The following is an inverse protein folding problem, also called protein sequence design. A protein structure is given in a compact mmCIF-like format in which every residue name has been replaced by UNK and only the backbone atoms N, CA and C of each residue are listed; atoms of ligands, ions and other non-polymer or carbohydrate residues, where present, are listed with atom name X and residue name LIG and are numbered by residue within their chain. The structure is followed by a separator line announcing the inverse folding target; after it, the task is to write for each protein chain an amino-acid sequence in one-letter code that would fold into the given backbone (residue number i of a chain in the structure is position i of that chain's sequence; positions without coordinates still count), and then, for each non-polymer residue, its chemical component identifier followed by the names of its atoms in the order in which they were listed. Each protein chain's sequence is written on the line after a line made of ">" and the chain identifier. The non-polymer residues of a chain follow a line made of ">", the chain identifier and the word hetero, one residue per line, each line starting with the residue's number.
data_IF_576286420176
#
_entry.id   IF_576286420176
#
_cell.length_a   1.000
_cell.length_b   1.000
_cell.length_c   1.000
_cell.angle_alpha   90.00
_cell.angle_beta   90.00
_cell.angle_gamma   90.00
#
_symmetry.space_group_name_H-M   'P 1'
#
loop_
_entity.id
_entity.type
_entity.pdbx_description
1 polymer ?
#
# COMPACT_ATOMS: atom_id res chain seq x y z
N UNK A 1 2.14 -14.86 -18.93
CA UNK A 1 2.33 -15.47 -17.21
C UNK A 1 3.13 -14.50 -16.90
N UNK A 2 4.83 -14.69 -17.48
CA UNK A 2 6.00 -13.65 -17.15
C UNK A 2 5.59 -12.00 -17.15
N UNK A 3 5.11 -11.89 -18.09
CA UNK A 3 4.38 -10.41 -18.26
C UNK A 3 3.59 -9.46 -17.15
N UNK A 4 2.79 -10.65 -16.30
CA UNK A 4 2.27 -10.09 -15.07
C UNK A 4 2.88 -10.03 -13.89
N UNK A 5 3.96 -11.30 -14.04
CA UNK A 5 4.74 -11.50 -12.63
C UNK A 5 6.05 -9.78 -12.69
N UNK A 6 6.26 -9.52 -13.88
CA UNK A 6 7.04 -7.97 -14.30
C UNK A 6 6.22 -7.06 -13.98
N UNK A 7 4.70 -7.10 -13.94
CA UNK A 7 3.68 -6.09 -13.26
C UNK A 7 3.83 -5.76 -11.69
N UNK A 8 3.55 -7.04 -11.45
CA UNK A 8 4.00 -7.06 -9.72
C UNK A 8 4.94 -5.90 -9.09
N UNK A 9 6.44 -6.18 -9.66
CA UNK A 9 7.22 -5.49 -8.89
C UNK A 9 7.40 -4.34 -9.19
N UNK A 10 7.14 -3.96 -10.76
CA UNK A 10 6.78 -2.50 -11.31
C UNK A 10 5.74 -1.47 -10.35
N UNK A 11 4.61 -2.42 -9.79
CA UNK A 11 3.69 -1.53 -9.21
C UNK A 11 4.01 -0.71 -8.03
N UNK A 12 5.27 -1.29 -7.12
CA UNK A 12 6.05 -0.75 -6.23
C UNK A 12 7.01 0.64 -6.90
N UNK A 13 7.42 0.66 -8.07
CA UNK A 13 8.31 1.78 -8.65
C UNK A 13 7.16 2.72 -8.91
N UNK A 14 6.12 2.51 -8.92
CA UNK A 14 5.13 3.31 -9.63
C UNK A 14 4.60 3.95 -9.03
N UNK A 15 4.24 3.12 -7.65
CA UNK A 15 3.56 4.14 -6.25
C UNK A 15 4.40 5.21 -6.06
N UNK A 16 6.07 5.17 -6.35
CA UNK A 16 7.17 6.17 -5.76
C UNK A 16 7.09 6.96 -6.89
N UNK A 17 6.89 6.71 -7.94
CA UNK A 17 7.13 8.06 -8.89
C UNK A 17 5.68 8.64 -9.12
N UNK A 18 4.48 8.60 -8.68
CA UNK A 18 3.17 9.36 -8.19
C UNK A 18 3.58 10.44 -7.35
N UNK A 19 4.37 10.37 -6.04
CA UNK A 19 5.12 11.51 -5.50
C UNK A 19 5.55 12.16 -6.04
N UNK A 20 6.38 11.74 -7.14
CA UNK A 20 6.97 13.06 -7.65
C UNK A 20 6.04 13.70 -8.71
N UNK A 21 5.18 13.35 -9.13
CA UNK A 21 3.90 13.65 -9.66
C UNK A 21 3.50 14.83 -9.25
N UNK A 22 3.11 14.74 -7.80
CA UNK A 22 2.36 16.19 -7.26
C UNK A 22 3.17 17.14 -6.68
N UNK A 23 4.26 16.93 -6.62
CA UNK A 23 4.89 17.94 -6.10
C UNK A 23 6.25 18.57 -6.82
N UNK A 24 6.21 18.20 -8.27
CA UNK A 24 7.09 18.56 -9.23
C UNK A 24 6.64 19.74 -10.41
N UNK A 25 6.81 20.46 -10.87
CA UNK A 25 6.45 21.39 -11.85
C UNK A 25 6.59 20.02 -13.14
N UNK A 26 5.96 19.11 -14.00
CA UNK A 26 6.27 18.14 -14.89
C UNK A 26 6.80 18.44 -16.41
N UNK A 27 8.17 18.29 -16.43
CA UNK A 27 8.24 17.97 -17.58
C UNK A 27 8.88 16.53 -17.67
N UNK A 28 7.55 15.42 -17.90
CA UNK A 28 8.11 13.85 -17.61
C UNK A 28 8.06 14.09 -19.45
N UNK A 29 9.37 13.50 -19.88
CA UNK A 29 9.71 12.83 -21.32
C UNK A 29 9.26 11.30 -21.06
N UNK A 30 8.68 11.05 -21.55
CA UNK A 30 7.75 9.27 -21.07
C UNK A 30 8.62 8.59 -22.21
N UNK A 31 9.60 8.16 -22.09
CA UNK A 31 9.90 6.86 -22.56
C UNK A 31 9.89 5.89 -22.08
N UNK A 32 9.08 5.13 -22.95
CA UNK A 32 8.59 3.40 -22.24
C UNK A 32 8.07 3.19 -21.06
N UNK A 33 6.67 2.83 -21.08
CA UNK A 33 5.98 2.37 -20.36
C UNK A 33 5.28 2.58 -18.61
N UNK A 34 5.72 3.99 -17.94
CA UNK A 34 5.55 4.17 -16.56
C UNK A 34 3.85 5.01 -16.51
N UNK A 35 3.42 5.47 -17.63
CA UNK A 35 1.83 5.69 -17.34
C UNK A 35 0.96 4.52 -17.13
N UNK A 36 0.73 3.17 -17.04
CA UNK A 36 0.03 1.85 -16.86
C UNK A 36 0.13 1.86 -15.34
N UNK A 37 1.32 1.91 -15.13
CA UNK A 37 1.37 1.39 -13.26
C UNK A 37 1.07 2.63 -12.59
N UNK A 38 1.39 4.18 -13.18
CA UNK A 38 0.76 5.10 -12.42
C UNK A 38 -0.86 5.11 -12.13
N UNK A 39 -1.36 4.88 -13.59
CA UNK A 39 -3.17 4.74 -13.63
C UNK A 39 -3.42 3.65 -12.88
N UNK A 40 -3.20 2.77 -12.66
CA UNK A 40 -3.41 1.47 -12.06
C UNK A 40 -3.36 1.88 -10.65
N UNK A 41 -2.34 2.39 -10.25
CA UNK A 41 -1.75 2.70 -8.67
C UNK A 41 -3.26 3.40 -7.92
N UNK A 42 -3.32 4.27 -9.09
CA UNK A 42 -4.26 5.50 -8.71
C UNK A 42 -6.22 5.21 -8.47
N UNK A 43 -6.07 4.14 -9.10
CA UNK A 43 -7.29 3.82 -9.62
C UNK A 43 -7.66 2.21 -8.40
N UNK A 44 -6.58 2.30 -7.94
CA UNK A 44 -6.43 1.20 -6.48
C UNK A 44 -6.29 1.98 -5.52
N UNK A 45 -6.20 3.08 -5.74
CA UNK A 45 -6.36 4.27 -4.15
C UNK A 45 -4.90 4.93 -3.69
N UNK A 46 -4.46 4.02 -3.64
CA UNK A 46 -2.71 5.10 -3.45
C UNK A 46 -2.97 5.22 -2.11
N UNK A 47 -1.57 5.00 -1.13
CA UNK A 47 -0.94 5.59 -0.63
C UNK A 47 0.47 6.15 -0.64
N UNK A 48 0.33 7.09 0.23
CA UNK A 48 1.77 8.07 0.01
C UNK A 48 2.06 8.57 1.44
N UNK A 49 3.16 9.08 1.41
CA UNK A 49 4.35 9.39 2.59
C UNK A 49 3.13 11.18 3.18
N UNK A 50 2.04 11.64 2.59
CA UNK A 50 0.86 12.47 2.65
C UNK A 50 -0.28 11.85 3.03
N UNK A 51 -0.81 10.73 2.78
CA UNK A 51 -1.78 10.19 3.35
C UNK A 51 -1.92 10.35 4.61
N UNK A 52 -1.41 10.49 5.94
CA UNK A 52 -2.16 11.14 6.84
C UNK A 52 -2.87 12.83 6.40
N UNK A 53 -2.37 13.46 5.78
CA UNK A 53 -2.78 14.78 5.90
C UNK A 53 -3.54 15.34 4.51
N UNK A 54 -3.93 14.33 3.69
CA UNK A 54 -4.42 14.43 2.36
C UNK A 54 -5.32 12.97 2.15
N UNK A 55 -5.20 11.86 2.21
CA UNK A 55 -6.11 10.85 1.85
C UNK A 55 -5.66 10.04 0.90
N UNK A 56 -5.90 8.88 0.17
CA UNK A 56 -5.45 8.47 -0.48
C UNK A 56 -4.99 8.75 -1.67
N UNK A 57 -3.93 9.01 -2.68
CA UNK A 57 -3.82 8.93 -3.99
C UNK A 57 -4.73 9.25 -4.28
N UNK A 58 -5.75 9.13 -5.13
CA UNK A 58 -7.10 8.71 -5.82
C UNK A 58 -7.64 9.93 -5.33
N UNK A 59 -7.87 10.52 -3.94
CA UNK A 59 -8.48 11.76 -3.53
C UNK A 59 -8.14 13.05 -3.89
N UNK A 60 -6.70 12.82 -4.49
CA UNK A 60 -6.61 14.24 -4.84
C UNK A 60 -6.70 14.43 -6.55
N UNK A 61 -7.12 13.57 -7.20
CA UNK A 61 -7.80 13.32 -8.74
C UNK A 61 -8.67 14.09 -8.33
N UNK A 62 -8.51 15.38 -9.82
CA UNK A 62 -9.65 15.63 -10.20
C UNK A 62 -10.32 15.59 -11.25
N UNK A 63 -9.94 14.83 -12.25
CA UNK A 63 -11.02 14.34 -13.76
C UNK A 63 -9.99 12.93 -13.98
N UNK A 64 -11.06 12.24 -14.10
CA UNK A 64 -10.14 10.92 -15.28
C UNK A 64 -10.98 11.44 -16.72
N UNK A 65 -10.06 10.92 -18.25
CA UNK A 65 -10.40 10.79 -19.23
C UNK A 65 -10.68 9.42 -19.20
N UNK A 66 -11.56 8.75 -19.53
CA UNK A 66 -11.71 7.45 -19.73
C UNK A 66 -12.37 6.63 -20.94
N UNK A 67 -12.21 5.69 -21.77
CA UNK A 67 -13.05 4.89 -23.10
C UNK A 67 -13.49 4.08 -22.09
N UNK A 68 -14.98 3.88 -22.60
CA UNK A 68 -16.26 3.36 -21.58
C UNK A 68 -16.20 1.61 -22.79
N UNK A 69 -17.02 1.17 -22.43
CA UNK A 69 -17.33 -0.28 -23.01
C UNK A 69 -17.99 0.08 -24.33
N UNK A 70 -18.40 1.33 -24.63
CA UNK A 70 -19.33 1.70 -25.93
C UNK A 70 -18.23 1.99 -26.91
N UNK A 71 -17.10 2.47 -26.13
CA UNK A 71 -16.51 3.25 -27.37
C UNK A 71 -16.31 4.76 -27.10
N UNK A 72 -16.97 4.92 -26.01
CA UNK A 72 -16.87 6.68 -26.07
C UNK A 72 -16.16 6.92 -25.24
N UNK A 73 -15.44 8.11 -25.02
CA UNK A 73 -14.65 8.97 -24.39
C UNK A 73 -14.66 9.86 -23.71
N UNK A 74 -15.36 9.68 -22.01
CA UNK A 74 -16.04 10.44 -21.26
C UNK A 74 -14.49 11.70 -20.45
N UNK A 75 -14.88 12.66 -19.80
CA UNK A 75 -14.22 12.97 -18.90
C UNK A 75 -15.27 12.71 -17.61
N UNK A 76 -14.39 11.85 -16.07
CA UNK A 76 -15.17 11.72 -15.29
C UNK A 76 -14.83 12.50 -13.59
N UNK A 77 -15.66 13.43 -13.39
CA UNK A 77 -15.28 14.47 -12.44
C UNK A 77 -16.47 15.05 -11.76
N UNK A 78 -16.34 15.69 -10.84
CA UNK A 78 -17.02 16.21 -9.67
C UNK A 78 -18.65 16.84 -10.19
N UNK A 79 -18.51 17.44 -11.88
CA UNK A 79 -19.71 17.80 -12.20
C UNK A 79 -20.03 17.11 -13.71
N UNK A 80 -19.01 15.90 -14.42
CA UNK A 80 -19.41 15.78 -15.54
C UNK A 80 -19.13 13.87 -14.95
N UNK A 81 -20.17 12.93 -14.74
CA UNK A 81 -20.36 11.71 -14.75
C UNK A 81 -19.84 11.60 -13.47
N UNK A 82 -20.35 12.29 -12.33
CA UNK A 82 -19.36 12.26 -10.91
C UNK A 82 -19.77 10.64 -10.66
N UNK A 83 -20.99 9.86 -10.42
CA UNK A 83 -21.06 8.68 -10.15
C UNK A 83 -20.00 7.52 -10.46
N UNK A 84 -19.45 7.71 -12.06
CA UNK A 84 -18.45 7.07 -12.55
C UNK A 84 -17.26 7.43 -11.49
N UNK A 85 -16.91 8.89 -11.38
CA UNK A 85 -16.02 9.61 -10.93
C UNK A 85 -15.88 9.18 -9.56
N UNK A 86 -16.43 8.53 -8.85
CA UNK A 86 -16.73 8.18 -7.43
C UNK A 86 -16.60 6.89 -7.69
N UNK A 87 -16.35 6.03 -8.39
CA UNK A 87 -16.46 4.52 -8.47
C UNK A 87 -15.17 4.04 -9.30
N UNK A 88 -14.57 4.96 -9.93
CA UNK A 88 -12.80 4.83 -10.50
C UNK A 88 -11.98 5.34 -9.14
N UNK A 89 -12.42 6.15 -8.07
CA UNK A 89 -11.36 6.17 -6.76
C UNK A 89 -11.32 4.78 -6.26
N UNK A 90 -10.46 3.70 -6.60
CA UNK A 90 -10.53 2.10 -5.55
C UNK A 90 -11.54 1.47 -6.34
N UNK A 91 -12.16 1.40 -7.54
CA UNK A 91 -13.01 0.47 -7.98
C UNK A 91 -12.45 0.12 -9.46
N UNK A 92 -11.38 0.13 -9.58
CA UNK A 92 -9.98 -0.42 -10.89
C UNK A 92 -9.80 -0.09 -12.32
N UNK A 93 -10.24 -1.14 -12.84
CA UNK A 93 -10.39 -1.61 -14.35
C UNK A 93 -11.42 -1.90 -14.61
N UNK A 94 -12.87 -2.03 -13.94
CA UNK A 94 -14.00 -2.48 -13.99
C UNK A 94 -15.07 -1.40 -15.10
N UNK A 95 -14.63 -0.73 -15.24
CA UNK A 95 -15.60 0.50 -15.60
C UNK A 95 -15.04 1.17 -17.31
N UNK A 96 -14.14 0.73 -17.89
CA UNK A 96 -13.20 1.35 -19.04
C UNK A 96 -11.53 1.23 -18.94
N UNK A 97 -11.25 2.17 -20.25
CA UNK A 97 -9.99 2.26 -20.06
C UNK A 97 -9.32 3.75 -19.51
N UNK A 98 -8.71 4.24 -18.74
CA UNK A 98 -8.81 5.50 -18.43
C UNK A 98 -7.24 6.08 -18.97
N UNK A 99 -7.41 6.69 -19.68
CA UNK A 99 -6.63 7.53 -20.56
C UNK A 99 -5.41 8.53 -20.28
N UNK A 100 -6.28 9.13 -19.11
CA UNK A 100 -5.40 10.54 -18.34
C UNK A 100 -5.75 10.77 -17.60
N UNK A 101 -5.77 10.98 -16.40
CA UNK A 101 -5.88 11.41 -14.79
C UNK A 101 -5.17 12.96 -14.49
N UNK A 102 -5.83 13.93 -14.12
CA UNK A 102 -5.64 15.01 -13.83
C UNK A 102 -5.28 14.88 -12.22
N UNK A 103 -4.61 15.49 -11.75
CA UNK A 103 -4.35 15.38 -9.93
C UNK A 103 -4.45 16.78 -9.47
N UNK A 104 -4.09 17.23 -8.25
CA UNK A 104 -3.97 18.27 -7.32
C UNK A 104 -3.06 18.74 -7.33
N UNK A 105 -1.86 19.45 -7.20
CA UNK A 105 -0.66 20.02 -6.85
C UNK A 105 -0.64 20.37 -5.16
N UNK A 106 0.30 20.58 -4.85
CA UNK A 106 0.88 21.21 -3.68
C UNK A 106 2.28 21.56 -3.47
N UNK A 107 2.03 22.90 -3.04
CA UNK A 107 3.80 22.69 -2.40
C UNK A 107 4.36 22.60 -1.21
N UNK A 108 5.07 21.71 -1.59
CA UNK A 108 6.19 20.97 -0.93
C UNK A 108 8.02 21.41 -1.16
N UNK A 109 8.35 21.45 0.73
CA UNK A 109 9.60 21.54 0.76
C UNK A 109 10.57 20.36 0.73
N UNK A 110 11.87 19.81 1.51
CA UNK A 110 12.19 19.18 1.96
C UNK A 110 11.44 18.30 3.04
N UNK A 111 11.74 17.22 2.69
CA UNK A 111 11.29 15.81 4.15
C UNK A 111 12.10 15.79 5.07
N UNK A 112 12.27 15.17 5.83
CA UNK A 112 13.33 14.68 6.78
C UNK A 112 12.97 13.09 6.89
N UNK A 113 13.67 12.22 6.31
CA UNK A 113 13.35 11.11 6.18
C UNK A 113 14.76 10.21 5.22
N UNK A 114 14.04 8.90 5.28
CA UNK A 114 15.20 7.34 4.84
C UNK A 114 14.88 6.47 5.48
N UNK A 115 15.58 5.77 5.90
CA UNK A 115 15.43 4.35 6.36
C UNK A 115 16.74 3.98 7.50
N UNK A 116 16.11 3.36 8.32
CA UNK A 116 17.11 3.07 9.25
C UNK A 116 16.94 1.21 9.12
N UNK A 117 18.47 0.55 9.44
CA UNK A 117 18.26 -0.79 8.89
C UNK A 117 18.62 -0.96 10.86
N UNK A 118 18.06 -2.36 11.83
CA UNK A 118 18.42 -3.07 13.06
C UNK A 118 18.80 -3.83 12.53
N UNK A 119 19.52 -4.66 13.41
CA UNK A 119 19.66 -6.57 13.77
C UNK A 119 18.39 -6.61 14.36
N UNK A 120 18.21 -7.98 14.21
CA UNK A 120 17.17 -8.76 15.28
C UNK A 120 17.12 -8.40 16.20
N UNK A 121 18.28 -8.43 17.15
CA UNK A 121 18.09 -7.91 18.56
C UNK A 121 17.36 -7.31 19.18
N UNK A 122 17.38 -6.32 17.94
CA UNK A 122 16.09 -4.89 17.99
C UNK A 122 14.50 -4.86 17.97
N UNK A 123 14.44 -6.06 17.24
CA UNK A 123 13.18 -6.17 16.94
C UNK A 123 11.77 -6.49 18.41
N UNK A 124 12.21 -6.01 19.37
CA UNK A 124 11.21 -6.35 20.83
C UNK A 124 11.03 -4.27 21.05
N UNK A 125 12.21 -3.80 20.81
CA UNK A 125 12.39 -1.99 20.42
C UNK A 125 11.19 -2.02 19.36
N UNK A 126 11.81 -2.28 18.18
CA UNK A 126 11.25 -2.08 16.87
C UNK A 126 9.08 -1.97 17.01
N UNK A 127 9.13 -2.88 17.48
CA UNK A 127 7.70 -3.82 17.83
C UNK A 127 6.76 -2.72 18.77
N UNK A 128 7.80 -2.36 19.93
CA UNK A 128 7.28 -1.54 20.80
C UNK A 128 7.09 -0.02 20.53
N UNK A 129 8.12 0.51 19.39
CA UNK A 129 8.33 1.50 18.86
C UNK A 129 7.13 2.14 18.15
N UNK A 130 7.06 1.48 16.99
CA UNK A 130 5.86 1.32 16.28
C UNK A 130 4.99 0.95 16.90
N UNK A 131 4.45 0.10 17.85
CA UNK A 131 2.86 0.51 18.64
C UNK A 131 2.87 1.72 19.09
N UNK A 132 3.87 2.33 20.13
CA UNK A 132 3.75 3.87 20.67
C UNK A 132 3.33 4.75 19.41
N UNK A 133 4.07 4.39 18.53
CA UNK A 133 3.62 5.30 17.20
C UNK A 133 2.44 5.67 17.18
N UNK A 134 1.63 4.42 16.64
CA UNK A 134 0.51 4.00 16.33
C UNK A 134 -0.76 4.22 17.19
N UNK A 135 -0.97 4.50 18.47
CA UNK A 135 -1.85 5.28 19.45
C UNK A 135 -1.99 6.54 18.75
N UNK A 136 -3.73 6.52 19.15
CA UNK A 136 -4.12 7.49 18.68
C UNK A 136 -3.98 9.14 18.96
N UNK A 137 -3.44 8.80 20.41
CA UNK A 137 -2.70 9.82 21.07
C UNK A 137 -1.62 10.16 20.61
N UNK A 138 -1.09 9.45 19.59
CA UNK A 138 0.42 10.18 19.94
C UNK A 138 0.20 10.11 17.62
N UNK A 139 -0.89 10.26 17.31
CA UNK A 139 -1.24 10.58 15.87
C UNK A 139 -0.11 11.80 15.35
N UNK A 140 0.74 12.32 14.18
CA UNK A 140 0.97 13.13 13.81
C UNK A 140 0.75 13.36 11.86
N UNK A 141 0.24 13.86 11.51
CA UNK A 141 -0.31 13.93 10.43
C UNK A 141 0.89 14.35 9.32
N UNK A 142 1.93 14.41 9.80
CA UNK A 142 3.25 14.59 9.12
C UNK A 142 4.15 13.70 9.18
N UNK A 143 3.85 12.31 9.68
CA UNK A 143 4.42 11.24 10.01
C UNK A 143 3.81 10.51 8.95
N UNK A 144 4.51 9.76 7.91
CA UNK A 144 5.06 8.62 7.25
C UNK A 144 5.22 7.59 8.21
N UNK A 145 5.53 6.59 8.06
CA UNK A 145 5.91 5.06 9.24
C UNK A 145 6.09 3.73 8.43
N UNK A 146 6.79 3.15 7.75
CA UNK A 146 6.69 1.72 7.64
C UNK A 146 7.52 1.01 8.39
N UNK A 147 7.32 0.19 9.09
CA UNK A 147 8.06 -0.74 10.10
C UNK A 147 8.25 -2.47 9.25
N UNK A 148 9.10 -3.11 8.69
CA UNK A 148 9.57 -3.99 8.35
C UNK A 148 10.38 -5.16 9.28
N UNK A 149 9.87 -6.17 9.12
CA UNK A 149 10.63 -7.39 9.74
C UNK A 149 10.85 -8.39 8.85
N UNK A 150 12.40 -8.81 8.31
CA UNK A 150 12.82 -9.05 6.92
C UNK A 150 13.57 -10.57 7.19
N UNK A 151 13.40 -11.32 6.42
CA UNK A 151 14.24 -12.50 6.70
C UNK A 151 15.04 -12.26 5.23
N UNK A 152 16.59 -12.65 5.17
CA UNK A 152 17.35 -12.53 3.96
C UNK A 152 17.40 -13.98 3.98
N UNK A 153 16.91 -15.03 3.26
CA UNK A 153 17.89 -16.29 3.05
C UNK A 153 18.86 -16.92 2.49
N UNK A 154 19.59 -15.72 1.60
CA UNK A 154 20.92 -15.86 1.24
C UNK A 154 22.14 -15.71 1.93
N UNK A 155 21.74 -15.20 3.20
CA UNK A 155 22.34 -14.84 4.25
C UNK A 155 21.90 -15.49 5.55
N UNK A 156 20.57 -16.25 5.60
CA UNK A 156 20.04 -16.89 6.89
C UNK A 156 20.14 -15.34 8.24
N UNK A 157 19.86 -14.73 7.80
CA UNK A 157 19.74 -13.73 8.44
C UNK A 157 18.76 -12.47 8.56
N UNK A 158 17.60 -12.54 9.90
CA UNK A 158 16.99 -11.56 9.99
C UNK A 158 17.45 -10.01 10.49
N UNK A 159 16.72 -8.61 9.41
CA UNK A 159 16.87 -7.52 9.95
C UNK A 159 15.49 -7.05 9.75
N UNK A 160 15.78 -5.91 10.95
CA UNK A 160 14.60 -4.98 10.82
C UNK A 160 14.82 -3.90 9.93
N UNK A 161 13.53 -2.72 9.11
CA UNK A 161 13.73 -1.49 9.09
C UNK A 161 12.61 -1.08 9.10
N UNK A 162 13.35 0.12 9.40
CA UNK A 162 12.20 1.61 9.68
C UNK A 162 12.38 2.87 8.40
N UNK A 163 11.27 2.79 7.64
CA UNK A 163 11.60 3.83 6.42
C UNK A 163 10.88 4.84 7.28
N UNK A 164 10.88 6.07 7.31
CA UNK A 164 10.47 6.96 7.97
C UNK A 164 10.60 7.99 7.07
N UNK A 165 9.13 8.92 6.93
CA UNK A 165 9.29 10.46 6.51
C UNK A 165 8.56 11.22 7.36
N UNK A 166 9.05 12.41 7.79
CA UNK A 166 8.45 13.40 8.28
C UNK A 166 8.33 14.24 6.86
N UNK A 167 7.04 14.80 6.95
CA UNK A 167 6.76 15.71 5.52
C UNK A 167 7.22 17.88 5.77
N UNK A 168 7.68 18.09 6.99
CA UNK A 168 7.96 19.09 7.16
C UNK A 168 9.72 18.74 7.58
N UNK A 169 10.56 20.05 7.53
CA UNK A 169 11.83 20.11 7.11
C UNK A 169 12.12 20.35 8.77
N UNK A 170 11.80 19.50 9.56
CA UNK A 170 12.33 19.44 10.79
C UNK A 170 13.01 18.35 11.17
N UNK A 171 13.81 17.93 11.85
CA UNK A 171 14.49 17.28 12.05
C UNK A 171 14.13 16.69 13.69
N UNK A 172 14.29 14.76 13.21
CA UNK A 172 13.94 14.18 14.75
C UNK A 172 12.76 14.77 15.64
N UNK A 173 11.74 14.87 14.94
CA UNK A 173 10.72 15.34 15.29
C UNK A 173 10.02 14.25 16.40
N UNK A 174 9.71 14.84 17.83
CA UNK A 174 8.96 13.74 18.76
C UNK A 174 8.35 12.71 17.97
N UNK A 175 7.39 12.60 17.43
CA UNK A 175 6.58 12.01 16.43
C UNK A 175 7.42 10.13 16.08
N UNK A 176 8.65 11.13 15.86
CA UNK A 176 9.65 9.93 14.93
C UNK A 176 10.94 9.58 16.09
N UNK A 177 10.94 9.96 17.36
CA UNK A 177 12.17 9.64 17.71
C UNK A 177 11.74 8.32 19.03
N UNK A 178 10.39 7.67 18.94
CA UNK A 178 10.44 6.12 19.13
C UNK A 178 11.57 5.10 18.55
N UNK A 179 11.14 5.54 17.24
CA UNK A 179 12.32 4.42 16.24
C UNK A 179 13.66 5.15 16.11
N UNK A 180 13.81 6.20 16.11
CA UNK A 180 15.13 6.87 15.39
C UNK A 180 16.43 6.90 16.38
N UNK A 181 15.29 6.58 17.98
CA UNK A 181 16.37 6.54 19.02
C UNK A 181 17.19 4.80 19.57
N UNK A 182 16.05 4.30 18.88
CA UNK A 182 16.94 2.53 19.05
C UNK A 182 18.03 2.06 18.44
N UNK A 183 18.86 1.37 19.44
CA UNK A 183 20.37 1.32 19.23
C UNK A 183 20.20 -0.86 19.74
N UNK A 184 21.15 -1.26 19.09
CA UNK A 184 22.05 -0.85 17.41
C UNK A 184 21.43 -0.61 16.66
N UNK A 185 21.89 0.34 15.60
CA UNK A 185 21.64 0.41 14.23
C UNK A 185 22.90 -0.09 13.29
N UNK A 186 22.18 -1.00 12.17
CA UNK A 186 22.82 -1.43 11.11
C UNK A 186 23.36 -0.24 10.08
N UNK A 187 22.62 0.72 9.51
CA UNK A 187 22.99 1.60 8.95
C UNK A 187 21.46 2.58 9.09
N UNK A 188 21.79 3.86 8.91
CA UNK A 188 21.15 5.10 9.01
C UNK A 188 21.15 6.15 7.50
N UNK A 189 20.42 6.31 6.64
CA UNK A 189 19.77 7.24 6.06
C UNK A 189 19.20 8.54 6.09
N UNK A 190 18.99 8.66 6.96
CA UNK A 190 17.57 9.87 7.60
C UNK A 190 18.68 11.13 7.53
N UNK A 191 18.03 12.10 6.68
CA UNK A 191 18.47 13.42 6.45
C UNK A 191 17.40 14.21 6.22
N UNK A 192 17.66 15.31 5.59
CA UNK A 192 17.38 16.57 4.62
C UNK A 192 16.70 15.77 3.44
N UNK A 193 16.20 15.76 2.57
CA UNK A 193 15.63 15.09 1.55
C UNK A 193 14.56 15.97 0.07
N UNK A 194 14.80 15.34 -0.45
CA UNK A 194 13.76 16.34 -1.61
C UNK A 194 12.99 14.84 -1.74
N UNK A 195 11.21 14.85 -1.90
CA UNK A 195 10.74 13.57 -2.00
C UNK A 195 11.22 13.01 -3.38
N UNK A 196 11.70 13.59 -4.41
CA UNK A 196 12.27 12.58 -5.42
C UNK A 196 13.18 11.74 -4.83
N UNK A 197 14.42 12.22 -3.94
CA UNK A 197 15.43 11.51 -3.50
C UNK A 197 15.13 10.45 -2.76
N UNK A 198 13.72 10.72 -1.35
CA UNK A 198 13.38 9.64 -0.63
C UNK A 198 12.82 8.77 -1.40
N UNK A 199 11.80 8.96 -2.50
CA UNK A 199 11.45 8.07 -3.38
C UNK A 199 12.04 7.00 -4.14
N UNK A 200 13.53 7.32 -4.78
CA UNK A 200 14.40 6.60 -5.09
C UNK A 200 14.89 5.62 -4.56
N UNK A 201 15.53 6.32 -3.19
CA UNK A 201 15.86 5.44 -2.13
C UNK A 201 15.03 4.30 -1.44
N UNK A 202 13.52 4.66 -1.69
CA UNK A 202 12.63 3.32 -1.23
C UNK A 202 12.87 2.26 -2.58
N UNK A 203 12.32 2.95 -3.84
CA UNK A 203 12.88 2.14 -5.55
C UNK A 203 14.15 1.18 -5.32
N UNK A 204 15.24 1.70 -5.05
CA UNK A 204 16.43 0.78 -4.84
C UNK A 204 16.17 -0.04 -4.18
N UNK A 205 15.79 -0.25 -3.20
CA UNK A 205 15.27 -1.49 -2.40
C UNK A 205 14.02 -3.06 -3.09
N UNK A 206 13.95 -2.38 -3.85
CA UNK A 206 13.30 -3.32 -5.07
C UNK A 206 14.37 -4.15 -5.81
N UNK A 207 13.54 -5.51 -5.98
CA UNK A 207 14.47 -6.81 -6.56
C UNK A 207 14.10 -7.34 -7.61
N UNK A 208 14.20 -6.29 -8.97
CA UNK A 208 13.95 -7.11 -9.84
C UNK A 208 14.37 -8.49 -10.56
N UNK A 209 13.38 -9.02 -11.69
CA UNK A 209 13.16 -10.20 -11.96
C UNK A 209 13.44 -11.51 -11.28
N UNK A 210 12.88 -11.51 -10.02
CA UNK A 210 12.23 -12.30 -8.70
C UNK A 210 10.59 -12.53 -9.22
N UNK A 211 10.19 -13.74 -8.94
CA UNK A 211 8.63 -13.93 -8.39
C UNK A 211 8.77 -13.40 -7.63
N UNK A 212 7.32 -13.19 -7.21
CA UNK A 212 6.66 -12.35 -6.03
C UNK A 212 5.29 -12.90 -5.55
N UNK A 213 5.66 -12.92 -4.52
CA UNK A 213 3.89 -12.95 -3.72
C UNK A 213 3.54 -12.44 -2.33
N UNK A 214 2.55 -11.68 -2.77
CA UNK A 214 2.28 -10.33 -1.99
C UNK A 214 0.86 -10.86 -1.28
N UNK A 215 0.08 -10.37 0.10
CA UNK A 215 -0.68 -10.32 0.60
C UNK A 215 -0.61 -9.56 1.82
N UNK A 216 -2.37 -9.36 2.26
CA UNK A 216 -2.00 -7.79 3.26
C UNK A 216 -3.35 -8.30 4.04
N UNK A 217 -3.58 -7.79 5.26
CA UNK A 217 -4.40 -7.98 6.47
C UNK A 217 -4.51 -6.55 7.06
N UNK A 218 -5.69 -6.11 7.58
CA UNK A 218 -5.68 -4.50 8.57
C UNK A 218 -6.48 -5.08 9.74
N UNK A 219 -6.17 -4.55 10.51
CA UNK A 219 -5.90 -4.58 12.02
C UNK A 219 -6.08 -3.23 12.79
N UNK A 220 -7.07 -2.93 14.00
CA UNK A 220 -6.48 -1.92 14.69
C UNK A 220 -5.37 -1.91 15.98
N UNK A 221 -4.75 -1.70 16.27
CA UNK A 221 -3.20 -0.95 16.89
C UNK A 221 -4.30 -1.63 18.32
N UNK A 222 -3.19 -2.75 18.97
CA UNK A 222 -3.43 -2.86 20.33
C UNK A 222 -1.91 -2.72 20.93
N UNK A 223 -1.61 -2.77 21.84
CA UNK A 223 -0.27 -2.75 23.07
C UNK A 223 0.98 -4.13 22.50
N UNK A 224 0.05 -5.00 22.26
CA UNK A 224 1.36 -6.53 22.01
C UNK A 224 0.99 -7.13 20.71
N UNK A 225 0.00 -6.29 19.57
CA UNK A 225 -0.67 -6.94 18.69
C UNK A 225 0.68 -7.37 17.55
N UNK A 226 1.64 -6.54 17.66
CA UNK A 226 2.49 -6.44 16.80
C UNK A 226 3.79 -7.54 17.15
N UNK A 227 4.29 -7.53 18.69
CA UNK A 227 5.17 -8.55 19.40
C UNK A 227 4.86 -9.48 19.68
N UNK A 228 3.24 -10.26 19.40
CA UNK A 228 2.62 -11.82 18.90
C UNK A 228 3.04 -12.14 17.70
N UNK A 229 2.72 -10.81 16.30
CA UNK A 229 2.29 -11.54 15.15
C UNK A 229 4.18 -11.71 14.80
N UNK A 230 5.17 -10.68 15.06
CA UNK A 230 6.67 -10.95 15.05
C UNK A 230 7.37 -12.85 14.96
N UNK A 231 7.03 -13.60 16.00
CA UNK A 231 7.55 -14.93 16.30
C UNK A 231 6.37 -15.85 15.20
N UNK A 232 5.39 -15.33 14.94
CA UNK A 232 5.19 -15.99 13.57
C UNK A 232 5.25 -15.68 12.25
N UNK A 233 5.67 -14.82 11.97
CA UNK A 233 6.45 -14.32 10.73
C UNK A 233 7.60 -14.75 10.86
N UNK A 234 8.63 -15.19 12.05
CA UNK A 234 9.63 -15.33 11.94
C UNK A 234 9.73 -17.31 11.65
N UNK A 235 8.64 -17.92 12.23
CA UNK A 235 8.51 -19.42 11.98
C UNK A 235 8.04 -19.63 10.49
N UNK A 236 7.17 -18.58 9.91
CA UNK A 236 6.84 -18.56 8.61
C UNK A 236 7.87 -18.51 7.30
N UNK A 237 8.90 -17.65 7.75
CA UNK A 237 9.71 -17.53 6.92
C UNK A 237 11.09 -18.42 7.00
N UNK A 238 11.06 -19.12 8.15
CA UNK A 238 12.54 -20.05 8.32
C UNK A 238 11.12 -21.12 7.28
N UNK A 239 10.34 -21.48 7.19
CA UNK A 239 9.96 -22.25 6.91
C UNK A 239 10.03 -22.68 5.67
N UNK A 240 10.40 -21.58 4.92
CA UNK A 240 10.68 -21.01 3.29
C UNK A 240 12.74 -21.18 3.24
N UNK A 241 13.29 -21.08 3.86
CA UNK A 241 14.78 -21.22 4.45
C UNK A 241 15.57 -21.77 3.11
N UNK A 242 14.52 -22.96 2.53
CA UNK A 242 15.44 -23.75 1.73
C UNK A 242 14.51 -23.32 -0.01
N UNK A 243 14.23 -22.36 -0.24
CA UNK A 243 13.58 -21.49 -1.72
C UNK A 243 15.12 -20.41 -1.87
N UNK A 244 15.66 -21.17 -2.99
CA UNK A 244 16.37 -20.30 -3.49
C UNK A 244 16.13 -18.79 -3.98
N UNK A 245 17.33 -18.19 -3.66
CA UNK A 245 17.02 -16.24 -3.21
C UNK A 245 15.62 -16.21 -2.68
N UNK A 246 15.52 -16.39 -1.46
CA UNK A 246 13.77 -16.21 -0.47
C UNK A 246 14.25 -15.00 0.06
N UNK A 247 13.52 -13.78 -0.11
CA UNK A 247 13.32 -12.42 0.84
C UNK A 247 12.40 -12.52 1.22
N UNK A 248 11.79 -12.51 2.46
CA UNK A 248 10.59 -12.24 3.26
C UNK A 248 10.62 -11.41 3.96
N UNK A 249 9.24 -10.43 3.44
CA UNK A 249 8.97 -8.96 4.62
C UNK A 249 7.26 -9.21 5.07
N UNK A 250 7.77 -8.49 6.37
CA UNK A 250 5.90 -8.20 7.13
C UNK A 250 6.83 -6.99 7.02
N UNK A 251 5.71 -5.89 6.62
CA UNK A 251 5.88 -4.73 6.67
C UNK A 251 4.49 -3.89 7.22
N UNK A 252 4.46 -3.59 8.61
CA UNK A 252 3.50 -2.43 8.85
C UNK A 252 2.91 -1.10 9.04
N UNK A 253 2.69 -0.66 7.98
CA UNK A 253 2.35 0.87 7.94
C UNK A 253 0.76 1.06 8.71
N UNK A 254 0.42 2.57 8.70
CA UNK A 254 -0.87 2.88 8.84
C UNK A 254 -1.80 2.83 7.49
N UNK A 255 -3.48 3.19 7.35
CA UNK A 255 -3.80 3.87 6.98
C UNK A 255 -4.68 4.98 8.00
N UNK A 256 -3.96 5.61 8.21
CA UNK A 256 -4.56 7.21 8.63
C UNK A 256 -6.21 7.05 8.34
N UNK A 257 -6.83 7.47 9.72
CA UNK A 257 -8.35 8.15 9.21
C UNK A 257 -8.43 9.13 8.64
N UNK A 258 -9.24 8.97 7.18
CA UNK A 258 -9.73 10.14 6.38
C UNK A 258 -9.38 11.85 6.77
N UNK A 259 -8.47 12.39 6.23
CA UNK A 259 -9.00 14.06 6.54
C UNK A 259 -10.57 14.56 6.06
N UNK A 260 -10.75 15.19 7.25
CA UNK A 260 -12.26 15.60 6.97
C UNK A 260 -12.73 16.27 6.16
N UNK A 261 -12.00 16.71 5.04
CA UNK A 261 -12.21 17.58 3.22
C UNK A 261 -11.93 16.33 2.48
N UNK A 262 -12.65 15.14 2.27
CA UNK A 262 -12.25 13.85 1.43
C UNK A 262 -13.62 14.17 0.27
N UNK A 263 -12.82 14.36 -1.28
CA UNK A 263 -13.71 13.91 -2.21
C UNK A 263 -13.80 12.42 -2.13
N UNK A 264 -15.20 11.85 -2.10
CA UNK A 264 -15.85 10.80 -2.13
C UNK A 264 -15.16 10.09 -2.92
N UNK A 265 -14.90 8.66 -2.28
CA UNK A 265 -14.33 7.41 -2.77
C UNK A 265 -15.24 5.98 -2.59
N UNK A 266 -15.03 5.12 -2.99
CA UNK A 266 -15.19 3.64 -2.66
C UNK A 266 -14.71 2.75 -2.19
N UNK A 267 -13.28 3.26 -1.10
CA UNK A 267 -12.52 2.49 -0.51
C UNK A 267 -12.98 2.28 0.79
N UNK A 268 -14.34 2.28 1.17
CA UNK A 268 -14.69 2.07 2.72
C UNK A 268 -14.60 3.46 3.53
N UNK A 269 -13.74 4.20 3.85
CA UNK A 269 -12.88 4.84 4.31
C UNK A 269 -14.05 6.44 4.18
N UNK A 270 -15.17 6.40 4.69
CA UNK A 270 -16.16 7.74 4.80
C UNK A 270 -15.69 8.81 6.28
N UNK A 271 -15.81 9.80 5.89
CA UNK A 271 -15.62 10.93 7.00
C UNK A 271 -16.43 10.53 8.31
N UNK A 272 -17.42 10.00 8.23
CA UNK A 272 -18.71 9.86 9.44
C UNK A 272 -18.79 8.61 9.85
N UNK A 273 -17.96 7.31 9.12
CA UNK A 273 -18.36 6.33 9.02
C UNK A 273 -17.81 5.05 10.58
N UNK A 274 -16.84 6.14 11.18
CA UNK A 274 -16.10 5.46 12.16
C UNK A 274 -15.29 6.39 12.93
N UNK A 275 -15.00 6.22 14.88
CA UNK A 275 -14.72 6.60 15.30
C UNK A 275 -13.00 6.36 14.35
N UNK A 276 -12.65 7.88 14.93
CA UNK A 276 -10.90 7.72 14.11
C UNK A 276 -10.09 6.59 14.73
N UNK A 277 -10.26 5.43 13.95
CA UNK A 277 -8.60 4.29 14.40
C UNK A 277 -7.70 4.29 13.64
N UNK A 278 -6.75 4.56 14.01
CA UNK A 278 -5.62 4.19 13.38
C UNK A 278 -5.21 2.52 12.47
N UNK A 279 -5.73 2.45 11.70
CA UNK A 279 -5.43 0.88 11.21
C UNK A 279 -4.29 0.60 10.57
N UNK A 280 -3.72 -0.57 11.34
CA UNK A 280 -2.64 -0.91 11.11
C UNK A 280 -2.38 -1.83 9.23
N UNK A 281 -2.22 -1.29 8.44
CA UNK A 281 -1.90 -2.12 7.20
C UNK A 281 -0.57 -2.80 7.33
N UNK A 282 -0.75 -4.71 7.58
CA UNK A 282 -0.06 -5.15 7.62
C UNK A 282 0.53 -6.03 6.06
N UNK A 283 1.33 -5.64 5.66
CA UNK A 283 1.76 -6.12 4.15
C UNK A 283 2.52 -7.66 4.51
N UNK A 284 2.89 -8.34 3.73
CA UNK A 284 3.54 -9.55 3.37
C UNK A 284 4.32 -9.78 2.20
N UNK A 285 5.44 -9.94 1.91
CA UNK A 285 5.99 -10.09 0.72
C UNK A 285 6.88 -11.00 1.02
N UNK A 286 7.13 -12.02 -0.52
CA UNK A 286 7.81 -12.81 -0.31
C UNK A 286 8.92 -12.78 -2.12
N UNK A 287 9.78 -12.22 -2.01
CA UNK A 287 10.63 -12.79 -3.52
C UNK A 287 11.75 -14.04 -3.62
N UNK A 288 11.04 -14.77 -4.37
CA UNK A 288 12.30 -15.70 -4.80
C UNK A 288 12.94 -16.16 -6.55
N UNK A 289 13.69 -16.88 -6.53
CA UNK A 289 14.07 -17.16 -8.10
C UNK A 289 13.27 -18.16 -8.77
N UNK A 290 12.93 -19.46 -7.98
CA UNK A 290 12.53 -20.50 -8.56
C UNK A 290 10.91 -20.26 -8.47
N UNK A 291 10.18 -20.19 -10.00
CA UNK A 291 9.29 -19.94 -10.10
C UNK A 291 8.36 -21.33 -9.76
N UNK A 292 8.91 -22.28 -9.94
CA UNK A 292 8.19 -23.48 -9.43
C UNK A 292 7.57 -23.77 -8.23
N UNK A 293 8.40 -22.86 -7.07
CA UNK A 293 8.07 -22.89 -5.70
C UNK A 293 6.69 -21.76 -5.41
N UNK A 294 6.28 -21.11 -6.88
CA UNK A 294 4.93 -19.93 -5.96
C UNK A 294 4.05 -20.60 -5.57
N UNK A 295 3.43 -21.96 -6.23
CA UNK A 295 2.21 -22.15 -5.17
C UNK A 295 2.38 -22.45 -3.94
N UNK A 296 3.51 -23.32 -3.36
CA UNK A 296 4.34 -23.51 -2.28
C UNK A 296 3.89 -22.23 -1.54
N UNK A 297 5.05 -21.00 -1.77
CA UNK A 297 5.28 -19.68 -1.18
C UNK A 297 3.47 -19.03 -1.10
N UNK A 298 2.71 -18.94 -2.33
CA UNK A 298 1.36 -18.49 -1.76
C UNK A 298 0.56 -18.91 -0.52
N UNK A 299 0.76 -20.95 -0.83
CA UNK A 299 -0.08 -21.32 0.54
C UNK A 299 0.63 -20.72 1.47
N UNK A 300 1.82 -20.99 2.35
CA UNK A 300 2.11 -20.40 3.03
C UNK A 300 2.43 -19.35 3.55
N UNK A 301 2.16 -18.00 2.38
CA UNK A 301 1.66 -16.54 2.59
C UNK A 301 0.06 -16.79 2.79
N UNK A 302 -0.88 -17.68 2.20
CA UNK A 302 -2.45 -17.45 3.00
C UNK A 302 -2.13 -18.00 4.72
N UNK A 303 -1.61 -19.15 4.64
CA UNK A 303 -1.35 -20.00 6.45
C UNK A 303 -1.06 -18.57 7.37
N UNK A 304 0.42 -17.64 6.53
CA UNK A 304 0.45 -16.68 7.79
C UNK A 304 -0.53 -15.74 7.95
N UNK A 305 -1.37 -15.03 6.83
CA UNK A 305 -1.82 -14.15 6.54
C UNK A 305 -3.31 -15.08 7.70
N UNK A 306 -3.99 -15.70 7.76
CA UNK A 306 -4.74 -16.54 8.70
C UNK A 306 -4.66 -16.55 10.18
N UNK A 307 -2.91 -16.78 10.49
CA UNK A 307 -2.41 -16.70 11.81
C UNK A 307 -2.63 -15.50 11.92
N UNK A 308 -2.24 -14.50 11.55
CA UNK A 308 -2.04 -12.98 11.76
C UNK A 308 -4.18 -12.43 12.11
N UNK A 309 -4.72 -12.94 11.31
CA UNK A 309 -6.53 -12.59 11.25
C UNK A 309 -6.86 -13.44 12.33
N UNK A 310 -6.23 -14.32 13.00
CA UNK A 310 -6.56 -15.40 14.48
C UNK A 310 -5.75 -14.21 15.53
N UNK A 311 -4.71 -13.99 15.43
CA UNK A 311 -4.30 -13.10 16.87
C UNK A 311 -5.08 -11.73 16.87
N UNK A 312 -5.71 -10.93 15.51
CA UNK A 312 -6.24 -10.34 15.55
C UNK A 312 -7.96 -9.96 16.37
N UNK A 313 -8.24 -11.20 15.64
CA UNK A 313 -9.69 -11.56 16.36
C UNK A 313 -9.61 -11.97 17.77
N UNK A 314 -8.98 -12.54 18.20
CA UNK A 314 -8.78 -13.13 19.80
C UNK A 314 -8.47 -11.86 20.58
N UNK A 315 -7.75 -10.99 20.03
CA UNK A 315 -7.91 -9.06 20.87
C UNK A 315 -9.16 -8.99 20.56
N UNK A 316 -9.90 -8.75 19.78
CA UNK A 316 -11.26 -8.08 19.35
C UNK A 316 -10.45 -6.76 18.53
N UNK A 317 -9.99 -6.99 17.91
CA UNK A 317 -9.00 -5.60 16.80
C UNK A 317 -8.83 -6.15 15.45
N UNK A 318 -9.63 -7.31 14.98
CA UNK A 318 -9.33 -7.23 13.35
C UNK A 318 -10.49 -6.30 12.91
N UNK A 319 -10.07 -5.86 11.50
CA UNK A 319 -10.61 -5.25 11.08
C UNK A 319 -10.82 -5.75 9.45
N UNK A 320 -12.21 -5.89 8.84
CA UNK A 320 -12.57 -6.49 7.69
C UNK A 320 -11.85 -6.01 6.69
N UNK A 321 -11.27 -5.33 6.43
CA UNK A 321 -10.66 -4.15 5.08
C UNK A 321 -9.09 -5.21 4.32
N UNK A 322 -9.60 -5.23 3.11
CA UNK A 322 -8.41 -5.33 2.37
C UNK A 322 -7.49 -4.46 1.86
N UNK A 323 -6.48 -3.90 1.96
CA UNK A 323 -6.03 -2.76 0.84
C UNK A 323 -5.31 -3.33 -0.43
N UNK A 324 -6.39 -3.18 -1.47
CA UNK A 324 -6.28 -3.63 -2.94
C UNK A 324 -4.73 -3.51 -3.45
N UNK A 325 -4.14 -2.27 -3.06
CA UNK A 325 -2.66 -2.54 -3.98
C UNK A 325 -1.86 -3.71 -3.23
N UNK A 326 -2.17 -4.30 -2.33
CA UNK A 326 -1.24 -5.57 -1.98
C UNK A 326 -2.23 -6.94 -1.69
N UNK A 327 -3.15 -7.01 -2.49
CA UNK A 327 -3.78 -8.20 -2.19
C UNK A 327 -3.84 -8.73 -3.01
N UNK A 328 -3.61 -10.51 -2.48
CA UNK A 328 -3.28 -11.90 -3.12
C UNK A 328 -4.66 -11.93 -3.97
N UNK A 329 -4.35 -12.75 -5.27
CA UNK A 329 -5.40 -13.31 -6.19
C UNK A 329 -6.53 -14.27 -5.67
N UNK A 330 -6.26 -14.65 -4.38
CA UNK A 330 -6.78 -15.33 -3.52
C UNK A 330 -8.12 -14.49 -2.53
N UNK A 331 -7.59 -13.12 -2.35
CA UNK A 331 -8.43 -11.92 -1.49
C UNK A 331 -9.36 -11.24 -2.14
N UNK A 332 -10.15 -10.83 -1.56
CA UNK A 332 -11.46 -10.18 -2.41
C UNK A 332 -11.51 -8.88 -1.75
N UNK A 333 -10.49 -7.83 -2.14
CA UNK A 333 -10.69 -6.41 -1.71
C UNK A 333 -12.20 -5.51 -1.98
N UNK A 334 -12.58 -5.56 -2.64
CA UNK A 334 -14.21 -5.26 -3.58
C UNK A 334 -14.69 -4.79 -2.48
N UNK A 335 -14.79 -6.53 -2.24
CA UNK A 335 -15.86 -6.99 -1.19
C UNK A 335 -16.10 -6.61 -0.18
N UNK A 336 -14.31 -6.09 0.61
CA UNK A 336 -13.97 -5.90 1.78
C UNK A 336 -14.00 -4.64 1.89
N UNK A 337 -14.65 -3.74 0.94
CA UNK A 337 -14.83 -2.34 1.08
C UNK A 337 -16.05 -2.02 1.56
N UNK A 338 -17.17 -3.14 1.79
CA UNK A 338 -18.24 -3.66 2.39
C UNK A 338 -19.33 -2.96 1.68
N UNK A 339 -20.83 -3.82 2.49
CA UNK A 339 -21.61 -3.91 1.60
C UNK A 339 -22.28 -3.03 0.71
N UNK A 340 -22.38 -1.75 1.06
CA UNK A 340 -22.71 -0.35 0.47
C UNK A 340 -21.84 0.16 -0.89
N UNK A 341 -20.49 -0.08 -0.74
CA UNK A 341 -19.51 0.27 -1.61
C UNK A 341 -19.54 -1.24 -2.83
N UNK A 342 -19.70 -1.79 -2.02
CA UNK A 342 -19.87 -3.01 -3.19
C UNK A 342 -20.90 -2.74 -4.33
N UNK A 343 -22.46 -2.43 -3.41
CA UNK A 343 -23.53 -2.28 -4.20
C UNK A 343 -23.28 -1.55 -5.27
N UNK A 344 -22.88 -0.70 -4.68
CA UNK A 344 -22.36 1.01 -5.70
C UNK A 344 -21.62 0.49 -6.79
N UNK A 345 -20.40 -0.36 -6.48
CA UNK A 345 -19.35 -0.66 -7.72
C UNK A 345 -20.25 -1.90 -8.95
N UNK A 346 -21.05 -2.19 -7.99
CA UNK A 346 -21.82 -3.66 -9.08
C UNK A 346 -22.78 -2.82 -9.62
N UNK A 347 -23.56 -1.50 -9.74
CA UNK A 347 -24.48 -1.09 -10.06
C UNK A 347 -24.10 0.16 -10.78
N UNK A 348 -22.76 0.53 -11.10
CA UNK A 348 -21.92 1.36 -12.02
C UNK A 348 -21.28 0.45 -13.05
N UNK A 349 -20.85 -0.57 -12.71
CA UNK A 349 -20.19 -1.95 -13.94
C UNK A 349 -21.34 -1.88 -14.66
N UNK A 350 -22.78 -2.17 -14.15
CA UNK A 350 -23.69 -2.61 -15.04
C UNK A 350 -24.24 -1.59 -15.80
N UNK A 351 -24.15 0.09 -15.15
CA UNK A 351 -24.92 1.14 -16.25
C UNK A 351 -23.59 1.25 -17.46
N UNK A 352 -21.93 1.27 -16.90
CA UNK A 352 -21.08 1.83 -17.57
C UNK A 352 -20.35 0.52 -18.67
N UNK A 353 -20.90 -0.24 -18.33
CA UNK A 353 -19.94 -1.91 -19.03
C UNK A 353 -21.21 -2.69 -18.92
N UNK A 354 -22.61 -2.65 -19.23
CA UNK A 354 -23.50 -3.46 -19.63
C UNK A 354 -23.31 -5.06 -19.57
N UNK A 355 -22.63 -5.32 -20.98
CA UNK A 355 -21.87 -6.74 -21.51
C UNK A 355 -21.13 -7.08 -20.85
N UNK A 356 -20.19 -6.69 -19.83
CA UNK A 356 -19.69 -6.58 -18.74
C UNK A 356 -17.94 -7.22 -19.70
N UNK A 357 -17.69 -6.38 -20.35
CA UNK A 357 -16.45 -6.74 -21.19
C UNK A 357 -15.16 -6.32 -20.10
N UNK A 358 -15.41 -5.55 -19.68
CA UNK A 358 -13.84 -5.53 -18.40
C UNK A 358 -14.16 -6.31 -17.14
N UNK A 359 -15.62 -6.83 -16.77
CA UNK A 359 -15.58 -7.89 -15.88
C UNK A 359 -15.60 -9.13 -16.60
N UNK A 360 -15.49 -9.78 -17.96
CA UNK A 360 -14.53 -11.00 -18.25
C UNK A 360 -13.57 -11.17 -19.44
N UNK A 361 -13.42 -9.86 -20.02
CA UNK A 361 -11.90 -9.82 -21.19
C UNK A 361 -10.70 -9.22 -20.22
N UNK A 362 -10.78 -8.31 -19.47
CA UNK A 362 -9.40 -8.17 -18.82
C UNK A 362 -9.24 -8.87 -17.24
N UNK A 363 -7.80 -8.82 -17.34
CA UNK A 363 -7.47 -9.08 -15.66
C UNK A 363 -7.53 -8.16 -14.89
N UNK A 364 -6.92 -8.67 -13.37
CA UNK A 364 -7.42 -7.90 -12.28
C UNK A 364 -8.48 -8.32 -11.10
N UNK A 365 -8.87 -7.29 -10.39
CA UNK A 365 -9.89 -7.48 -9.47
C UNK A 365 -10.85 -7.44 -10.22
N UNK A 366 -12.14 -8.46 -9.62
CA UNK A 366 -13.65 -8.35 -10.42
C UNK A 366 -14.39 -8.14 -9.44
N UNK A 367 -15.64 -7.02 -9.58
CA UNK A 367 -16.68 -6.82 -8.98
C UNK A 367 -17.47 -8.27 -8.81
N UNK A 368 -17.83 -9.20 -10.12
CA UNK A 368 -18.79 -9.64 -10.10
C UNK A 368 -17.85 -11.34 -10.51
N UNK A 369 -17.26 -12.29 -8.99
CA UNK A 369 -16.72 -13.26 -9.49
C UNK A 369 -17.57 -14.48 -8.83
#
# INVERSE_FOLDING_TARGET
>A
MAHLIRMASRLWEAAMVVLELVVSRLEVSLQEHPLCYINAYILLGGISFFSPQRGFVCDSVTNFQIVLASGQTVNANATSYPDLFVALKGGTNNFGVVTRIDLKTFTQGQLWGGAITYPESAYPQLAAAFTTTKQPRNFDPYQALETSFVYIGQLDTFIGVASLFYTKAVANASSVRPITSIQPQMSNSVRFASTLELAREVSSLSTPNLGSVWATTTFAISPDIVSRIVPIFRAAALSMQNVTEITSSMTFQSIPPPPSILSPNVMGFLPTSTPQKDLVLLLVTNFFADASKYSQIDQMTKNFIAAVDKVATEQGVNEKYTYLNYAAKWQDPLKDYGPVQWTYLAAMSKKYDPQGVFQKQTGGFKIFR
#
